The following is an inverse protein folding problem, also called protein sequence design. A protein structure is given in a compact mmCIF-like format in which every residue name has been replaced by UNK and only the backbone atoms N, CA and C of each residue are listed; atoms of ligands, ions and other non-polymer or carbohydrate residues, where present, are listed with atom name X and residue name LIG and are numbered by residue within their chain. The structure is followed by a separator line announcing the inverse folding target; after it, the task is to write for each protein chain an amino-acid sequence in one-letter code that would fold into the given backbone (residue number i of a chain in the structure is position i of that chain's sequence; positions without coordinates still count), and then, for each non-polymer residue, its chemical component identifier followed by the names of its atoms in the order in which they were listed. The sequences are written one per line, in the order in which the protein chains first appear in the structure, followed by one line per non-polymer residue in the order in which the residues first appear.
data_IF_513219430798
#
_entry.id   IF_513219430798
#
_cell.length_a   1.000
_cell.length_b   1.000
_cell.length_c   1.000
_cell.angle_alpha   90.00
_cell.angle_beta   90.00
_cell.angle_gamma   90.00
#
_symmetry.space_group_name_H-M   'P 1'
#
loop_
_entity.id
_entity.type
_entity.pdbx_description
1 polymer ?
#
# COMPACT_ATOMS: atom_id res chain seq x y z
N UNK A 1 -25.53 -5.97 -7.45
CA UNK A 1 -24.81 -4.60 -8.28
C UNK A 1 -23.82 -3.91 -7.77
N UNK A 2 -23.00 -3.78 -7.03
CA UNK A 2 -21.52 -3.52 -6.29
C UNK A 2 -20.73 -4.21 -7.64
N UNK A 3 -20.81 -5.48 -7.73
CA UNK A 3 -19.61 -6.43 -8.71
C UNK A 3 -19.63 -5.75 -9.80
N UNK A 4 -20.80 -5.30 -10.42
CA UNK A 4 -20.68 -4.83 -12.14
C UNK A 4 -19.74 -3.30 -12.07
N UNK A 5 -19.66 -2.50 -11.26
CA UNK A 5 -19.32 -1.00 -10.81
C UNK A 5 -18.11 -1.41 -10.70
N UNK A 6 -17.33 -1.86 -10.31
CA UNK A 6 -15.79 -2.32 -9.82
C UNK A 6 -15.24 -3.16 -10.58
N UNK A 7 -15.63 -4.02 -12.01
CA UNK A 7 -15.24 -4.68 -12.97
C UNK A 7 -15.12 -3.89 -14.21
N UNK A 8 -14.18 -2.93 -14.16
CA UNK A 8 -13.87 -2.05 -15.28
C UNK A 8 -12.11 -2.34 -14.96
N UNK A 9 -11.89 -3.94 -15.84
CA UNK A 9 -10.21 -3.73 -16.38
C UNK A 9 -9.62 -2.39 -16.55
N UNK A 10 -9.54 -1.38 -15.90
CA UNK A 10 -8.62 -0.05 -16.06
C UNK A 10 -7.45 -0.37 -15.86
N UNK A 11 -7.08 -1.62 -14.91
CA UNK A 11 -5.34 -1.76 -14.63
C UNK A 11 -4.79 -3.04 -15.26
N UNK A 12 -4.77 -3.06 -16.56
CA UNK A 12 -3.80 -4.62 -17.17
C UNK A 12 -3.22 -5.41 -16.20
N UNK A 13 -3.08 -5.01 -14.91
CA UNK A 13 -1.88 -5.81 -13.88
C UNK A 13 -2.42 -7.09 -13.42
N UNK A 14 -1.89 -8.31 -13.30
CA UNK A 14 -2.09 -9.27 -12.91
C UNK A 14 -1.03 -9.46 -11.18
N UNK A 15 -1.38 -10.04 -9.88
CA UNK A 15 -0.68 -10.61 -9.60
C UNK A 15 0.02 -9.20 -9.06
N UNK A 16 -0.44 -8.03 -8.37
CA UNK A 16 0.45 -7.17 -7.51
C UNK A 16 -0.14 -6.60 -6.13
N UNK A 17 0.25 -5.76 -5.62
CA UNK A 17 0.35 -5.19 -4.30
C UNK A 17 -0.04 -3.74 -3.84
N UNK A 18 -0.70 -3.20 -3.61
CA UNK A 18 -0.89 -1.98 -2.66
C UNK A 18 -0.69 -1.36 -1.84
N UNK A 19 0.39 -0.08 -1.91
CA UNK A 19 0.58 0.00 -0.69
C UNK A 19 -0.08 1.39 -0.78
N UNK A 20 -0.90 1.79 0.53
CA UNK A 20 -1.18 3.26 0.88
C UNK A 20 -0.26 3.97 1.93
N UNK A 21 0.45 4.56 1.72
CA UNK A 21 1.17 4.99 2.76
C UNK A 21 0.68 6.47 3.29
N UNK A 22 0.15 6.92 4.04
CA UNK A 22 -0.70 8.12 4.48
C UNK A 22 0.24 8.47 5.33
N UNK A 23 -0.06 10.27 5.57
CA UNK A 23 1.04 11.18 6.51
C UNK A 23 1.26 10.74 7.50
N UNK A 24 1.06 9.73 8.53
CA UNK A 24 1.07 9.04 9.49
C UNK A 24 2.53 7.68 9.30
N UNK A 25 2.51 7.58 8.03
CA UNK A 25 3.64 6.92 7.44
C UNK A 25 5.21 8.11 7.63
N UNK A 26 4.89 8.91 7.91
CA UNK A 26 5.83 10.45 7.20
C UNK A 26 6.60 10.52 8.93
N UNK A 27 6.34 9.81 10.38
CA UNK A 27 7.36 9.98 11.48
C UNK A 27 8.10 9.22 11.54
N UNK A 28 8.59 8.85 10.70
CA UNK A 28 9.95 7.99 10.26
C UNK A 28 10.81 9.04 9.18
N UNK A 29 11.64 9.55 9.96
CA UNK A 29 12.59 10.58 10.41
C UNK A 29 13.81 9.76 9.45
N UNK A 30 14.26 10.47 7.72
CA UNK A 30 15.44 9.80 7.31
C UNK A 30 15.01 8.19 6.46
N UNK A 31 14.05 7.98 6.08
CA UNK A 31 13.97 6.68 6.12
C UNK A 31 13.35 6.36 4.44
N UNK A 32 13.71 7.38 3.59
CA UNK A 32 13.41 7.80 2.22
C UNK A 32 14.34 6.43 1.67
N UNK A 33 15.48 6.65 2.19
CA UNK A 33 16.55 6.06 1.12
C UNK A 33 16.07 4.69 1.38
N UNK A 34 16.07 4.16 2.80
CA UNK A 34 15.90 3.02 3.29
C UNK A 34 14.61 2.21 2.68
N UNK A 35 13.34 3.02 2.71
CA UNK A 35 12.22 2.53 1.95
C UNK A 35 12.71 2.05 0.45
N UNK A 36 13.05 3.00 -0.13
CA UNK A 36 13.41 2.46 -1.70
C UNK A 36 14.27 1.08 -1.33
N UNK A 37 15.31 1.39 -0.94
CA UNK A 37 16.03 -0.18 -1.06
C UNK A 37 14.97 -1.59 -0.01
N UNK A 38 13.88 -1.34 0.70
CA UNK A 38 12.92 -2.42 1.07
C UNK A 38 11.85 -2.71 -0.18
N UNK A 39 11.46 -1.61 -0.50
CA UNK A 39 10.02 -2.05 -1.58
C UNK A 39 10.77 -2.74 -2.34
N UNK A 40 12.05 -2.45 -2.94
CA UNK A 40 12.60 -2.95 -4.26
C UNK A 40 13.18 -4.50 -4.03
N UNK A 41 13.42 -4.65 -2.61
CA UNK A 41 14.03 -6.20 -1.95
C UNK A 41 12.49 -7.05 -1.81
N UNK A 42 11.50 -6.13 -1.29
CA UNK A 42 10.34 -6.76 -1.41
C UNK A 42 10.00 -6.92 -2.27
N UNK A 43 9.66 -6.33 -3.62
CA UNK A 43 9.14 -6.40 -5.14
C UNK A 43 10.07 -8.03 -5.35
N UNK A 44 11.27 -8.16 -5.74
CA UNK A 44 11.86 -8.97 -6.06
C UNK A 44 11.64 -10.64 -5.17
N UNK A 45 11.88 -9.99 -3.92
CA UNK A 45 11.13 -11.79 -3.06
C UNK A 45 9.78 -12.12 -3.40
N UNK A 46 8.89 -11.40 -3.47
CA UNK A 46 7.30 -12.03 -3.91
C UNK A 46 7.47 -12.05 -5.32
N UNK A 47 7.87 -12.01 -5.92
CA UNK A 47 8.18 -11.73 -7.17
C UNK A 47 6.46 -10.78 -7.80
N UNK A 48 6.38 -10.46 -7.00
CA UNK A 48 4.68 -9.25 -7.39
C UNK A 48 4.99 -7.66 -7.54
N UNK A 49 4.36 -7.38 -8.20
CA UNK A 49 4.47 -5.48 -8.65
C UNK A 49 4.13 -5.07 -7.39
N UNK A 50 4.27 -4.03 -7.18
CA UNK A 50 4.22 -3.33 -5.87
C UNK A 50 3.94 -1.88 -6.86
N UNK A 51 2.66 -1.03 -6.44
CA UNK A 51 1.92 0.09 -6.63
C UNK A 51 1.62 0.66 -5.30
N UNK A 52 2.40 1.78 -5.19
CA UNK A 52 2.07 2.88 -4.23
C UNK A 52 1.40 3.94 -4.55
N UNK A 53 0.44 4.06 -3.79
CA UNK A 53 -0.56 5.32 -4.05
C UNK A 53 -0.38 6.71 -3.40
N UNK A 54 -0.70 7.44 -3.80
CA UNK A 54 -0.30 8.72 -3.15
C UNK A 54 -1.45 10.04 -3.86
N UNK A 55 -1.63 11.08 -3.14
CA UNK A 55 -2.33 12.74 -3.49
C UNK A 55 -1.29 13.41 -3.65
N UNK A 56 -0.76 13.90 -4.74
CA UNK A 56 0.23 14.47 -5.13
C UNK A 56 0.35 16.29 -4.16
N UNK A 57 -0.58 16.43 -3.47
CA UNK A 57 -0.74 17.81 -2.95
C UNK A 57 -0.52 17.80 -1.24
N UNK A 58 -0.07 16.78 -0.96
CA UNK A 58 0.16 16.99 0.50
C UNK A 58 0.99 15.92 1.06
N UNK A 59 1.87 15.35 0.27
CA UNK A 59 2.75 14.81 0.87
C UNK A 59 4.02 14.98 0.54
N UNK A 60 5.21 15.33 1.44
CA UNK A 60 6.65 15.87 0.85
C UNK A 60 7.20 14.51 0.63
N UNK A 61 6.85 13.74 1.62
CA UNK A 61 7.64 12.02 1.78
C UNK A 61 8.13 11.41 0.46
N UNK A 62 6.75 11.11 -0.63
CA UNK A 62 7.21 10.84 -1.46
C UNK A 62 8.08 11.71 -2.87
N UNK A 63 8.19 13.22 -2.58
CA UNK A 63 9.16 13.57 -3.40
C UNK A 63 10.01 13.20 -3.51
N UNK A 64 11.16 13.16 -2.15
CA UNK A 64 12.08 12.14 -2.32
C UNK A 64 12.44 10.96 -2.55
N UNK A 65 12.03 10.34 -2.68
CA UNK A 65 11.65 8.39 -3.18
C UNK A 65 12.02 8.84 -4.76
N UNK A 66 13.19 7.51 -4.91
CA UNK A 66 14.02 7.47 -6.45
C UNK A 66 12.92 6.52 -6.58
N UNK A 67 11.90 6.91 -6.42
CA UNK A 67 10.93 5.39 -7.36
C UNK A 67 10.26 6.25 -8.53
N UNK A 68 10.03 5.63 -9.76
CA UNK A 68 9.32 6.21 -10.44
C UNK A 68 8.08 6.38 -10.30
N UNK A 69 7.49 8.05 -10.74
CA UNK A 69 6.28 8.43 -10.23
C UNK A 69 5.23 8.91 -11.40
N UNK A 70 4.46 8.28 -11.43
CA UNK A 70 3.30 8.74 -12.62
C UNK A 70 1.48 9.32 -12.18
N UNK A 71 1.43 10.04 -12.43
CA UNK A 71 0.41 11.17 -12.50
C UNK A 71 -0.84 9.83 -13.30
N UNK A 72 -1.83 9.40 -12.53
CA UNK A 72 -3.24 8.78 -13.32
C UNK A 72 -3.52 8.77 -14.84
N UNK A 73 -3.70 10.25 -15.02
CA UNK A 73 -4.41 10.75 -16.13
C UNK A 73 -2.93 9.98 -17.08
N UNK A 74 -1.59 9.98 -17.14
CA UNK A 74 -1.08 9.38 -17.84
C UNK A 74 -0.48 8.19 -18.03
N UNK A 75 -0.72 7.61 -17.05
CA UNK A 75 -0.95 5.92 -16.81
C UNK A 75 -1.19 5.32 -17.98
N UNK A 76 -2.37 5.41 -18.96
CA UNK A 76 -2.73 4.70 -19.83
C UNK A 76 -1.82 5.26 -21.15
N UNK A 77 -1.37 5.92 -20.88
CA UNK A 77 -0.24 6.24 -22.17
C UNK A 77 1.08 5.68 -21.77
N UNK A 78 1.48 5.71 -20.76
CA UNK A 78 3.32 5.03 -20.55
C UNK A 78 3.03 3.59 -20.18
N UNK A 79 3.57 2.77 -21.42
CA UNK A 79 4.15 1.43 -21.59
C UNK A 79 4.90 1.15 -20.71
N UNK A 80 6.33 2.00 -20.37
CA UNK A 80 7.60 1.54 -19.87
C UNK A 80 7.24 1.49 -18.30
N UNK A 81 6.05 1.92 -17.45
CA UNK A 81 5.62 1.46 -16.44
C UNK A 81 4.75 0.78 -16.27
N UNK A 82 4.27 0.12 -16.86
CA UNK A 82 3.60 -1.21 -17.33
C UNK A 82 4.79 -2.57 -17.12
N UNK A 83 6.19 -2.50 -17.29
CA UNK A 83 7.16 -2.80 -17.57
C UNK A 83 7.81 -2.66 -15.58
N UNK A 84 7.06 -1.49 -14.70
CA UNK A 84 8.44 -1.58 -13.62
C UNK A 84 7.72 -2.14 -12.18
N UNK A 85 8.86 -2.85 -11.85
CA UNK A 85 8.47 -3.42 -10.37
C UNK A 85 7.65 -3.30 -9.48
N UNK A 86 8.08 -1.38 -9.28
CA UNK A 86 8.09 -1.08 -7.72
C UNK A 86 7.43 0.71 -8.76
N UNK A 87 6.35 0.93 -8.65
CA UNK A 87 6.05 2.89 -8.86
C UNK A 87 5.16 3.55 -8.09
N UNK A 88 4.91 4.25 -8.06
CA UNK A 88 4.03 5.39 -7.26
C UNK A 88 2.95 5.85 -8.76
N UNK A 89 1.91 5.82 -8.12
CA UNK A 89 0.23 6.01 -9.12
C UNK A 89 -0.08 6.67 -8.22
N UNK A 90 0.21 8.51 -8.33
CA UNK A 90 -0.31 9.72 -8.07
C UNK A 90 -1.62 10.03 -9.06
N UNK A 91 -2.75 10.55 -7.94
CA UNK A 91 -4.02 11.21 -7.77
C UNK A 91 -5.08 9.79 -8.84
N UNK A 92 -5.15 8.70 -7.84
CA UNK A 92 -6.10 8.03 -8.93
C UNK A 92 -7.35 8.04 -8.15
N UNK A 93 -8.53 8.64 -9.13
CA UNK A 93 -9.53 9.18 -9.09
C UNK A 93 -10.21 7.76 -7.94
N UNK A 94 -11.19 8.42 -7.18
CA UNK A 94 -11.70 7.76 -6.06
C UNK A 94 -12.29 6.34 -6.63
N UNK A 95 -13.18 6.06 -7.92
CA UNK A 95 -13.11 5.20 -8.31
C UNK A 95 -12.63 3.69 -8.94
N UNK A 96 -11.54 4.04 -9.29
CA UNK A 96 -10.28 3.68 -10.40
C UNK A 96 -9.51 3.21 -9.16
N UNK A 97 -9.22 4.04 -8.07
CA UNK A 97 -8.96 3.69 -6.55
C UNK A 97 -9.24 2.46 -6.38
N UNK A 98 -10.66 2.32 -6.04
CA UNK A 98 -11.74 1.19 -5.44
C UNK A 98 -11.14 -0.33 -6.54
N UNK A 99 -11.40 0.17 -7.19
CA UNK A 99 -10.69 -0.93 -8.56
C UNK A 99 -9.48 -1.31 -8.10
N UNK A 100 -8.09 -0.58 -8.48
CA UNK A 100 -7.21 -0.81 -7.94
C UNK A 100 -6.82 -1.73 -6.75
N UNK A 101 -7.73 -1.79 -5.69
CA UNK A 101 -7.32 -2.44 -4.36
C UNK A 101 -8.77 -3.79 -4.70
N UNK A 102 -9.55 -3.43 -5.13
CA UNK A 102 -10.53 -4.86 -5.38
C UNK A 102 -9.49 -5.74 -6.22
N UNK A 103 -8.75 -5.79 -7.65
CA UNK A 103 -7.96 -6.56 -8.35
C UNK A 103 -6.65 -6.46 -7.55
N UNK A 104 -5.70 -6.54 -6.54
CA UNK A 104 -5.26 -7.00 -5.78
C UNK A 104 -4.77 -7.79 -4.80
N UNK A 105 -3.71 -8.26 -4.69
CA UNK A 105 -3.50 -9.48 -3.82
C UNK A 105 -3.30 -9.52 -2.81
N UNK A 106 -2.72 -8.40 -2.12
CA UNK A 106 -2.64 -7.74 -0.84
C UNK A 106 -2.79 -6.11 -0.78
N UNK A 107 -3.05 -5.60 0.09
CA UNK A 107 -3.15 -3.69 0.08
C UNK A 107 -2.52 -3.99 1.79
N UNK A 108 -1.20 -3.42 1.89
CA UNK A 108 -0.99 -2.25 2.74
C UNK A 108 -1.20 -1.11 3.08
N UNK A 109 -1.22 -0.54 4.25
CA UNK A 109 -1.91 0.63 4.53
C UNK A 109 -1.08 1.29 5.99
N UNK A 110 -0.86 2.08 6.23
CA UNK A 110 -0.59 3.09 7.61
C UNK A 110 -1.67 3.85 7.95
N UNK A 111 -2.63 3.24 8.74
CA UNK A 111 -3.93 3.74 8.89
C UNK A 111 -5.05 4.45 8.34
N UNK A 112 -4.89 4.34 7.06
CA UNK A 112 -5.29 5.11 5.86
C UNK A 112 -6.92 4.44 5.63
N UNK A 113 -7.35 5.02 6.71
CA UNK A 113 -8.97 4.87 7.35
C UNK A 113 -10.15 4.25 5.94
N UNK A 114 -10.16 4.88 4.95
CA UNK A 114 -10.90 4.67 3.65
C UNK A 114 -10.22 3.65 2.86
N UNK A 115 -8.98 3.23 2.86
CA UNK A 115 -7.83 1.95 2.35
C UNK A 115 -8.36 0.48 2.79
N UNK A 116 -8.20 0.88 4.25
CA UNK A 116 -8.08 -0.61 5.03
C UNK A 116 -10.13 -0.93 4.97
N UNK A 117 -10.93 0.37 5.44
CA UNK A 117 -11.96 -0.06 5.27
C UNK A 117 -12.69 -1.07 3.72
N UNK A 118 -12.61 -0.03 2.47
CA UNK A 118 -12.64 -0.49 1.33
C UNK A 118 -11.88 -2.37 0.74
N UNK A 119 -10.63 -2.21 1.62
CA UNK A 119 -10.09 -3.49 1.19
C UNK A 119 -10.91 -4.56 2.34
N UNK A 120 -10.83 -4.32 3.36
CA UNK A 120 -12.16 -4.97 4.25
C UNK A 120 -13.18 -5.66 3.44
N UNK A 121 -13.96 -4.58 3.33
CA UNK A 121 -15.25 -4.48 2.26
C UNK A 121 -15.66 -5.80 1.25
N UNK A 122 -14.20 -5.69 0.81
CA UNK A 122 -14.13 -6.74 -0.63
C UNK A 122 -12.99 -7.99 0.04
N UNK A 123 -13.42 -8.20 1.37
CA UNK A 123 -12.77 -9.26 1.50
C UNK A 123 -11.17 -9.82 1.58
N UNK A 124 -10.51 -8.51 1.17
CA UNK A 124 -8.80 -8.72 0.43
C UNK A 124 -8.24 -8.77 1.56
N UNK A 125 -7.32 -9.26 1.33
CA UNK A 125 -5.64 -9.35 2.61
C UNK A 125 -5.54 -8.01 2.68
N UNK A 126 -5.52 -7.77 4.31
CA UNK A 126 -4.89 -6.24 4.26
C UNK A 126 -4.02 -6.86 5.36
N UNK A 127 -2.74 -5.88 5.57
CA UNK A 127 -1.63 -5.42 6.45
C UNK A 127 -1.75 -3.93 6.84
N UNK A 128 -2.41 -3.88 8.01
CA UNK A 128 -2.21 -2.50 8.54
C UNK A 128 -0.74 -2.03 9.43
N UNK A 129 -0.46 -0.92 9.19
CA UNK A 129 0.65 -0.48 10.49
C UNK A 129 0.18 0.31 10.98
N UNK A 130 0.16 0.29 12.06
CA UNK A 130 -0.17 1.12 13.12
C UNK A 130 0.63 1.33 14.72
N UNK A 131 0.07 2.37 15.50
CA UNK A 131 0.84 2.94 16.42
C UNK A 131 0.08 1.79 17.80
N UNK A 132 1.00 1.84 18.47
CA UNK A 132 0.44 0.85 19.46
C UNK A 132 -0.74 1.56 20.27
N UNK A 133 -0.82 3.07 20.18
CA UNK A 133 -2.41 3.69 20.81
C UNK A 133 -2.97 3.27 20.02
N UNK A 134 -2.93 3.03 18.92
CA UNK A 134 -4.48 2.71 17.93
C UNK A 134 -5.22 1.43 17.96
N UNK A 135 -4.66 0.40 18.62
CA UNK A 135 -5.10 -0.83 18.73
C UNK A 135 -6.68 -0.59 19.64
N UNK A 136 -7.21 0.27 20.22
CA UNK A 136 -8.39 0.64 20.77
C UNK A 136 -9.24 0.54 19.24
N UNK A 137 -8.75 1.45 18.65
CA UNK A 137 -9.49 1.91 17.35
C UNK A 137 -9.89 0.73 15.98
N UNK A 138 -8.85 -0.16 16.66
CA UNK A 138 -9.21 -1.42 15.84
C UNK A 138 -10.09 -2.21 16.06
N UNK A 139 -10.19 -2.66 17.28
CA UNK A 139 -11.31 -3.76 18.48
C UNK A 139 -12.76 -2.81 17.98
N UNK A 140 -12.26 -1.53 17.59
CA UNK A 140 -13.52 -1.06 17.71
C UNK A 140 -14.81 -0.85 16.04
N UNK A 141 -13.63 -1.05 15.05
CA UNK A 141 -14.35 -0.66 13.71
C UNK A 141 -13.81 -1.89 12.87
N UNK A 142 -13.19 -2.52 13.64
CA UNK A 142 -12.88 -4.36 12.25
C UNK A 142 -13.85 -5.24 12.38
N UNK A 143 -14.60 -5.24 12.53
CA UNK A 143 -15.90 -6.50 12.40
C UNK A 143 -14.79 -8.11 12.13
N UNK A 144 -14.21 -7.81 10.64
CA UNK A 144 -13.96 -9.45 10.13
C UNK A 144 -12.10 -8.94 10.65
N UNK A 145 -11.96 -9.91 11.42
CA UNK A 145 -10.25 -10.43 11.59
C UNK A 145 -9.79 -11.15 10.60
N UNK A 146 -10.39 -11.71 9.84
CA UNK A 146 -10.04 -13.13 9.02
C UNK A 146 -8.75 -12.77 8.03
N UNK A 147 -8.84 -11.80 7.14
CA UNK A 147 -8.03 -11.29 6.32
C UNK A 147 -7.87 -9.83 6.70
N UNK A 148 -7.28 -9.46 7.87
CA UNK A 148 -6.65 -7.97 8.59
C UNK A 148 -5.52 -8.58 9.65
N UNK A 149 -4.68 -8.42 9.70
CA UNK A 149 -3.54 -8.20 9.71
C UNK A 149 -2.55 -6.95 10.40
N UNK A 150 -2.53 -6.66 11.71
CA UNK A 150 -1.94 -5.26 12.28
C UNK A 150 -0.51 -5.44 12.65
N UNK A 151 0.28 -4.67 12.38
CA UNK A 151 1.50 -4.34 12.64
C UNK A 151 2.13 -3.56 13.40
N UNK A 152 2.00 -3.39 14.32
CA UNK A 152 2.41 -2.56 15.63
C UNK A 152 3.84 -2.11 15.07
N UNK A 153 3.78 -0.71 15.40
CA UNK A 153 4.74 0.30 15.48
C UNK A 153 5.59 1.30 16.64
N UNK A 154 6.02 0.51 17.20
CA UNK A 154 6.52 1.82 18.35
C UNK A 154 7.04 2.87 17.78
N UNK A 155 7.10 4.15 18.16
CA UNK A 155 7.81 5.16 17.43
C UNK A 155 9.08 5.00 16.37
N UNK A 156 8.45 4.73 15.10
CA UNK A 156 9.71 4.47 14.35
C UNK A 156 10.21 5.34 14.20
N UNK A 157 12.22 6.05 14.65
CA UNK A 157 12.43 6.84 14.77
C UNK A 157 13.77 6.39 14.17
N UNK A 158 13.68 4.86 13.90
CA UNK A 158 15.19 4.15 13.69
C UNK A 158 15.09 3.11 12.39
N UNK A 159 16.35 2.61 12.16
CA UNK A 159 16.15 2.01 11.11
C UNK A 159 15.73 0.35 11.75
N UNK A 160 16.04 -0.11 12.61
CA UNK A 160 16.00 -1.42 12.92
C UNK A 160 14.69 -1.59 12.96
N UNK A 161 13.40 -0.51 13.31
CA UNK A 161 12.14 -0.63 13.14
C UNK A 161 11.85 -0.88 11.77
N UNK A 162 12.13 -0.32 10.53
CA UNK A 162 11.72 -0.36 9.35
C UNK A 162 12.03 -2.02 8.77
N UNK A 163 13.01 -2.74 9.72
CA UNK A 163 13.17 -3.40 9.01
C UNK A 163 12.83 -4.33 9.63
N UNK A 164 12.69 -4.65 10.68
CA UNK A 164 11.37 -5.27 11.27
C UNK A 164 9.97 -5.64 10.26
N UNK A 165 9.74 -3.86 10.55
CA UNK A 165 8.37 -4.13 10.01
C UNK A 165 8.27 -4.79 8.38
N UNK A 166 9.11 -4.69 7.96
CA UNK A 166 9.16 -5.17 6.26
C UNK A 166 9.15 -6.73 6.37
N UNK A 167 10.29 -6.83 7.42
CA UNK A 167 10.21 -8.66 7.58
C UNK A 167 8.99 -9.24 8.10
N UNK A 168 8.59 -8.61 8.63
CA UNK A 168 7.12 -9.09 8.82
C UNK A 168 6.28 -9.00 7.93
N UNK A 169 6.18 -8.37 6.90
CA UNK A 169 5.48 -7.97 5.93
C UNK A 169 5.55 -9.13 5.14
N UNK A 170 7.14 -9.51 4.77
CA UNK A 170 7.48 -10.60 4.20
C UNK A 170 6.78 -11.67 4.59
N UNK A 171 7.46 -11.93 5.69
CA UNK A 171 6.80 -13.08 6.69
C UNK A 171 4.94 -13.83 5.82
N UNK A 172 3.93 -12.70 6.13
CA UNK A 172 2.73 -12.08 5.99
C UNK A 172 2.26 -12.66 4.82
N UNK A 173 3.16 -12.11 3.49
CA UNK A 173 2.85 -12.49 2.27
C UNK A 173 3.42 -13.65 1.73
N UNK A 174 4.10 -14.15 2.32
CA UNK A 174 4.89 -15.68 2.21
C UNK A 174 3.85 -17.13 2.54
N UNK A 175 2.99 -16.20 3.65
CA UNK A 175 2.12 -17.56 4.00
C UNK A 175 0.58 -17.01 3.31
N UNK A 176 0.56 -15.97 2.15
CA UNK A 176 -0.51 -16.03 1.87
C UNK A 176 -0.73 -16.59 0.17
#
# INVERSE_FOLDING_TARGET
YLDNFYKSNIFNFKNYIVIHMDEKFCDINNVEKELNKYLLNLSKKIEKKIIITSYNNKNTYYKNLSIDKIHFNNYKKNEDILNKKVFILEDVPLKEFCDLIYNSSLNISCHAGFFVHMSLYFKLNTIDILNENEERWVNTWISNKETYNVIYKSKLNNKIELEEIFKKIETKVNNL
#
